data_IF_940261413986
#
_entry.id   IF_940261413986
#
_cell.length_a   1.000
_cell.length_b   1.000
_cell.length_c   1.000
_cell.angle_alpha   90.00
_cell.angle_beta   90.00
_cell.angle_gamma   90.00
#
_symmetry.space_group_name_H-M   'P 1'
#
loop_
_entity.id
_entity.type
_entity.pdbx_description
1 polymer ?
#
# COMPACT_ATOMS: atom_id res chain seq x y z
N UNK A 1 10.26 0.27 19.82
CA UNK A 1 9.16 1.31 19.40
C UNK A 1 8.75 1.36 18.10
N UNK A 2 9.52 0.79 17.28
CA UNK A 2 9.17 0.60 15.62
C UNK A 2 7.84 -0.83 15.93
N UNK A 3 8.17 -1.89 16.89
CA UNK A 3 7.39 -2.77 16.81
C UNK A 3 5.86 -2.33 16.92
N UNK A 4 5.63 -1.24 17.52
CA UNK A 4 4.15 -0.60 18.18
C UNK A 4 4.02 0.12 17.03
N UNK A 5 4.28 0.32 16.09
CA UNK A 5 4.14 1.54 14.62
C UNK A 5 3.76 0.15 14.08
N UNK A 6 4.72 -0.45 13.57
CA UNK A 6 3.81 -1.89 12.52
C UNK A 6 2.50 -2.69 13.43
N UNK A 7 2.43 -2.94 14.63
CA UNK A 7 1.30 -3.44 14.70
C UNK A 7 -0.20 -2.98 14.78
N UNK A 8 0.20 -1.08 14.68
CA UNK A 8 -0.57 -0.41 14.49
C UNK A 8 -1.45 -0.22 12.85
N UNK A 9 -0.16 -0.42 11.86
CA UNK A 9 -0.28 0.06 11.15
C UNK A 9 -1.26 -1.81 10.02
N UNK A 10 -0.60 -2.49 10.78
CA UNK A 10 -1.48 -4.07 10.16
C UNK A 10 -2.79 -3.77 10.73
N UNK A 11 -3.25 -3.02 12.18
CA UNK A 11 -4.54 -3.25 12.57
C UNK A 11 -5.22 -2.40 11.36
N UNK A 12 -4.53 -0.99 11.84
CA UNK A 12 -5.32 0.00 10.69
C UNK A 12 -5.55 -0.86 9.04
N UNK A 13 -4.64 -1.19 8.91
CA UNK A 13 -4.49 -2.68 7.26
C UNK A 13 -5.62 -3.44 7.76
N UNK A 14 -5.80 -3.93 7.94
CA UNK A 14 -6.59 -5.32 8.56
C UNK A 14 -8.41 -4.63 8.46
N UNK A 15 -8.45 -3.57 9.00
CA UNK A 15 -9.53 -2.74 9.50
C UNK A 15 -9.81 -1.90 7.56
N UNK A 16 -9.09 -1.63 6.94
CA UNK A 16 -9.41 -1.27 5.59
C UNK A 16 -9.62 -2.45 4.81
N UNK A 17 -9.31 -3.58 5.09
CA UNK A 17 -9.59 -5.09 4.38
C UNK A 17 -10.96 -5.38 4.46
N UNK A 18 -11.07 -5.45 5.95
CA UNK A 18 -12.83 -5.64 6.45
C UNK A 18 -14.14 -5.01 6.20
N UNK A 19 -13.56 -3.77 6.58
CA UNK A 19 -14.53 -2.21 6.57
C UNK A 19 -14.30 -1.78 4.70
N UNK A 20 -13.42 -2.36 3.74
CA UNK A 20 -13.16 -2.21 2.81
C UNK A 20 -14.77 -1.63 2.21
N UNK A 21 -15.67 -2.56 2.35
CA UNK A 21 -16.76 -2.50 1.30
C UNK A 21 -17.72 -1.03 1.92
N UNK A 22 -18.15 -0.93 3.45
CA UNK A 22 -17.91 0.36 4.09
C UNK A 22 -17.66 1.50 3.59
N UNK A 23 -16.01 1.91 3.36
CA UNK A 23 -15.10 2.59 2.85
C UNK A 23 -15.26 2.87 1.33
N UNK A 24 -16.09 1.47 0.49
CA UNK A 24 -16.26 1.85 -0.91
C UNK A 24 -17.61 2.66 -1.15
N UNK A 25 -18.54 2.15 -0.24
CA UNK A 25 -19.58 2.92 -0.15
C UNK A 25 -19.88 4.20 0.24
N UNK A 26 -19.02 4.48 1.04
CA UNK A 26 -18.75 6.29 1.43
C UNK A 26 -17.91 6.59 0.32
N UNK A 27 -16.60 5.98 -0.06
CA UNK A 27 -16.19 7.13 -1.39
C UNK A 27 -16.85 6.84 -2.70
N UNK A 28 -17.92 6.12 -2.64
CA UNK A 28 -18.17 5.76 -4.30
C UNK A 28 -17.64 5.21 -5.18
N UNK A 29 -18.01 5.35 -6.05
CA UNK A 29 -17.17 4.64 -7.14
C UNK A 29 -16.18 5.81 -7.73
N UNK A 30 -14.53 5.37 -7.77
CA UNK A 30 -13.94 6.24 -7.97
C UNK A 30 -13.18 5.79 -9.39
N UNK A 31 -13.98 7.03 -10.34
CA UNK A 31 -13.94 6.87 -11.92
C UNK A 31 -12.19 6.98 -12.03
N UNK A 32 -11.76 7.80 -11.44
CA UNK A 32 -9.92 7.73 -12.02
C UNK A 32 -9.48 6.05 -11.83
N UNK A 33 -10.35 5.62 -10.94
CA UNK A 33 -9.49 4.16 -11.04
C UNK A 33 -10.17 3.35 -11.79
N UNK A 34 -11.09 3.10 -12.00
CA UNK A 34 -12.05 2.22 -13.58
C UNK A 34 -11.42 2.95 -14.44
N UNK A 35 -10.68 3.49 -15.03
CA UNK A 35 -9.94 4.71 -16.36
C UNK A 35 -8.54 3.82 -16.12
N UNK A 36 -7.75 3.82 -15.07
CA UNK A 36 -6.41 3.70 -14.97
C UNK A 36 -6.19 2.37 -14.31
N UNK A 37 -6.75 1.65 -13.56
CA UNK A 37 -6.63 -0.02 -13.07
C UNK A 37 -7.64 -0.38 -13.72
N UNK A 38 -7.67 -2.06 -14.46
CA UNK A 38 -8.39 -2.77 -15.12
C UNK A 38 -9.52 -3.62 -13.85
N UNK A 39 -9.17 -2.73 -12.72
CA UNK A 39 -9.95 -3.46 -11.75
C UNK A 39 -11.30 -2.60 -11.13
N UNK A 40 -11.66 -3.36 -10.07
CA UNK A 40 -13.19 -2.77 -9.75
C UNK A 40 -12.21 -1.09 -8.41
N UNK A 41 -13.31 -0.73 -8.37
CA UNK A 41 -12.86 0.80 -7.49
C UNK A 41 -12.93 -0.34 -5.73
N UNK A 42 -13.33 -0.91 -5.82
CA UNK A 42 -13.47 -1.73 -4.74
C UNK A 42 -12.07 -2.42 -4.29
N UNK A 43 -11.87 -3.52 -5.27
CA UNK A 43 -10.73 -4.18 -5.41
C UNK A 43 -9.44 -3.28 -5.25
N UNK A 44 -9.42 -1.87 -5.34
CA UNK A 44 -8.29 -1.04 -5.20
C UNK A 44 -7.78 -0.58 -3.90
N UNK A 45 -9.19 -0.69 -3.13
CA UNK A 45 -9.38 -0.55 -1.79
C UNK A 45 -8.72 -1.26 -0.73
N UNK A 46 -9.53 -2.62 -1.09
CA UNK A 46 -8.31 -3.86 -0.74
C UNK A 46 -7.25 -4.28 -1.13
N UNK A 47 -6.82 -3.72 -2.18
CA UNK A 47 -5.64 -3.82 -2.57
C UNK A 47 -4.60 -3.20 -1.73
N UNK A 48 -5.08 -1.49 -1.50
CA UNK A 48 -4.61 -0.88 -0.02
C UNK A 48 -4.74 -1.33 1.08
N UNK A 49 -4.87 -1.89 1.51
CA UNK A 49 -5.19 -2.48 2.59
C UNK A 49 -4.74 -3.40 2.63
N UNK A 50 -4.48 -4.39 2.19
CA UNK A 50 -2.99 -5.52 2.00
C UNK A 50 -2.10 -5.15 1.78
N UNK A 51 -1.57 -4.25 1.01
CA UNK A 51 -0.51 -3.01 0.43
C UNK A 51 0.13 -3.17 2.28
N UNK A 52 -1.15 -1.84 3.12
CA UNK A 52 -0.68 -1.99 4.16
C UNK A 52 -0.43 -2.59 5.06
N UNK A 53 -1.07 -3.92 5.26
CA UNK A 53 -0.82 -5.33 6.38
C UNK A 53 0.66 -5.80 5.75
N UNK A 54 0.55 -6.17 4.46
CA UNK A 54 2.23 -6.53 3.94
C UNK A 54 3.35 -5.29 4.28
N UNK A 55 3.09 -4.08 4.20
CA UNK A 55 4.09 -2.72 4.86
C UNK A 55 4.27 -3.18 6.57
N UNK A 56 3.08 -3.70 7.10
CA UNK A 56 3.32 -3.40 8.51
C UNK A 56 3.80 -5.10 9.00
N UNK A 57 3.78 -5.93 8.39
CA UNK A 57 4.58 -7.32 8.60
C UNK A 57 5.83 -6.94 8.27
N UNK A 58 6.45 -6.20 7.35
CA UNK A 58 7.83 -5.82 7.19
C UNK A 58 8.36 -4.79 7.99
N UNK A 59 7.78 -4.16 9.10
CA UNK A 59 8.53 -3.27 9.98
C UNK A 59 8.20 -4.46 10.88
N UNK A 60 7.68 -5.17 11.21
CA UNK A 60 7.26 -6.14 12.74
C UNK A 60 8.62 -7.57 12.10
N UNK A 61 8.51 -7.57 11.26
CA UNK A 61 9.54 -8.79 10.76
C UNK A 61 10.86 -8.04 11.36
N UNK A 62 11.65 -6.66 11.54
CA UNK A 62 12.95 -6.09 11.25
C UNK A 62 13.75 -6.41 9.66
N UNK A 63 13.02 -7.08 8.70
CA UNK A 63 13.10 -7.21 7.27
C UNK A 63 13.23 -6.00 6.43
N UNK A 64 12.48 -4.95 7.38
CA UNK A 64 13.07 -3.49 6.52
C UNK A 64 14.38 -2.98 6.72
N UNK A 65 14.81 -3.63 7.36
CA UNK A 65 16.18 -3.34 7.39
C UNK A 65 17.14 -4.17 5.71
N UNK A 66 16.60 -5.05 5.73
CA UNK A 66 17.26 -6.07 4.80
C UNK A 66 16.52 -6.23 3.13
N UNK A 67 15.42 -5.62 3.60
CA UNK A 67 14.54 -5.24 2.02
C UNK A 67 14.58 -3.51 1.07
N UNK A 68 14.79 -2.80 2.13
CA UNK A 68 15.14 -1.06 2.28
C UNK A 68 16.12 -1.37 1.04
N UNK A 69 17.33 -2.09 1.12
CA UNK A 69 17.81 -2.17 0.12
C UNK A 69 17.57 -2.55 -1.67
N UNK A 70 17.01 -3.62 -1.79
CA UNK A 70 16.43 -3.70 -3.18
C UNK A 70 15.55 -3.35 -3.31
N UNK A 71 14.40 -2.80 -2.40
CA UNK A 71 13.27 -1.84 -2.45
C UNK A 71 13.53 -0.53 -2.47
N UNK A 72 14.58 0.27 -1.79
CA UNK A 72 14.97 1.29 -2.42
C UNK A 72 16.15 1.42 -3.58
N UNK A 73 16.52 0.57 -4.02
CA UNK A 73 17.13 0.54 -4.90
C UNK A 73 16.02 0.53 -6.53
N UNK A 74 15.34 -0.64 -6.17
CA UNK A 74 14.11 -0.67 -7.64
C UNK A 74 13.09 0.77 -7.49
N UNK A 75 12.72 1.14 -6.29
CA UNK A 75 12.22 2.36 -6.13
C UNK A 75 12.95 3.97 -6.88
N UNK A 76 13.91 3.82 -6.25
CA UNK A 76 14.97 4.59 -7.41
C UNK A 76 15.25 4.52 -8.56
N UNK A 77 15.23 3.50 -8.97
CA UNK A 77 15.40 3.28 -10.54
C UNK A 77 13.87 3.04 -11.35
N UNK A 78 13.05 2.93 -10.97
CA UNK A 78 11.31 3.47 -10.83
C UNK A 78 11.01 4.81 -11.11
N UNK A 79 11.88 5.55 -10.65
CA UNK A 79 11.26 7.05 -10.27
C UNK A 79 12.09 8.26 -10.55
N UNK A 80 13.46 8.02 -10.53
CA UNK A 80 14.79 8.04 -10.94
C UNK A 80 15.07 8.21 -12.00
N UNK A 81 14.59 7.49 -13.27
CA UNK A 81 14.55 7.07 -14.87
C UNK A 81 13.96 8.30 -15.19
N UNK A 82 12.41 8.84 -14.88
CA UNK A 82 11.82 9.89 -14.96
C UNK A 82 12.05 11.12 -14.91
N UNK A 83 12.90 11.20 -14.08
CA UNK A 83 14.03 12.83 -13.88
C UNK A 83 15.12 13.06 -14.90
N UNK A 84 15.52 11.81 -15.79
CA UNK A 84 16.50 11.91 -16.36
C UNK A 84 15.96 12.17 -18.51
N UNK A 85 14.73 12.59 -18.35
CA UNK A 85 14.32 13.11 -19.36
C UNK A 85 13.97 14.88 -19.74
N UNK A 86 15.02 15.50 -19.78
CA UNK A 86 15.09 16.67 -20.37
C UNK A 86 16.08 16.85 -21.46
#
# INVERSE_FOLDING_TARGET
MNIVWGLIIIIVGVLIVVFGEKIYNFTGNLSFIERKFPGTSRGFIKLIGIIMILGGLLILSGALGFLSGPLGGAFSNLFGGLSTEK
#
